data_IF_117961085131
#
_entry.id   IF_117961085131
#
_cell.length_a   1.000
_cell.length_b   1.000
_cell.length_c   1.000
_cell.angle_alpha   90.00
_cell.angle_beta   90.00
_cell.angle_gamma   90.00
#
_symmetry.space_group_name_H-M   'P 1'
#
loop_
_entity.id
_entity.type
_entity.pdbx_description
1 polymer ?
#
# COMPACT_ATOMS: atom_id res chain seq x y z
N UNK A 1 -25.04 -19.24 -47.97
CA UNK A 1 -25.36 -18.86 -46.29
C UNK A 1 -24.84 -19.59 -45.30
N UNK A 2 -23.82 -18.97 -44.98
CA UNK A 2 -22.86 -19.50 -43.48
C UNK A 2 -23.90 -18.92 -42.25
N UNK A 3 -24.03 -19.94 -41.26
CA UNK A 3 -24.76 -19.55 -40.04
C UNK A 3 -23.50 -18.76 -39.21
N UNK A 4 -22.97 -17.49 -38.72
CA UNK A 4 -22.34 -17.18 -38.15
C UNK A 4 -23.14 -17.68 -36.85
N UNK A 5 -22.81 -19.00 -35.92
CA UNK A 5 -23.41 -18.64 -34.96
C UNK A 5 -22.49 -18.13 -33.56
N UNK A 6 -23.90 -16.93 -33.01
CA UNK A 6 -23.72 -16.25 -31.89
C UNK A 6 -23.26 -17.21 -30.22
N UNK A 7 -22.19 -16.71 -30.80
CA UNK A 7 -21.27 -16.81 -29.25
C UNK A 7 -22.21 -16.18 -28.28
N UNK A 8 -23.14 -16.71 -27.97
CA UNK A 8 -23.42 -16.32 -26.28
C UNK A 8 -22.54 -16.34 -25.60
N UNK A 9 -21.96 -14.67 -25.11
CA UNK A 9 -20.93 -14.12 -24.24
C UNK A 9 -21.91 -14.84 -23.11
N UNK A 10 -21.09 -15.59 -22.23
CA UNK A 10 -21.39 -15.47 -20.91
C UNK A 10 -21.37 -14.33 -20.07
N UNK A 11 -22.64 -13.69 -19.16
CA UNK A 11 -22.31 -12.51 -18.45
C UNK A 11 -20.48 -12.97 -17.22
N UNK A 12 -19.88 -11.40 -17.47
CA UNK A 12 -18.23 -11.51 -17.35
C UNK A 12 -18.94 -12.26 -15.49
N UNK A 13 -19.23 -12.20 -14.55
CA UNK A 13 -19.62 -12.72 -13.47
C UNK A 13 -19.76 -14.60 -13.50
N UNK A 14 -20.37 -14.83 -14.57
CA UNK A 14 -20.40 -16.49 -14.44
C UNK A 14 -19.22 -17.00 -14.75
N UNK A 15 -18.77 -16.31 -15.78
CA UNK A 15 -17.12 -16.63 -16.54
C UNK A 15 -15.93 -16.62 -15.12
N UNK A 16 -15.93 -15.92 -14.20
CA UNK A 16 -15.37 -15.44 -13.30
C UNK A 16 -15.52 -16.60 -11.83
N UNK A 17 -16.53 -17.02 -11.67
CA UNK A 17 -17.11 -18.00 -10.96
C UNK A 17 -18.04 -19.01 -11.22
N UNK A 18 -17.43 -19.48 -12.50
CA UNK A 18 -17.85 -20.83 -13.11
C UNK A 18 -16.55 -21.68 -12.56
N UNK A 19 -17.13 -22.92 -13.02
CA UNK A 19 -16.41 -24.44 -12.20
C UNK A 19 -14.69 -23.98 -12.48
N UNK A 20 -14.70 -23.55 -13.58
CA UNK A 20 -13.06 -24.19 -13.66
C UNK A 20 -12.36 -22.63 -12.85
N UNK A 21 -12.58 -21.37 -12.77
CA UNK A 21 -12.32 -20.39 -12.44
C UNK A 21 -12.53 -19.84 -11.30
N UNK A 22 -13.46 -20.78 -10.60
CA UNK A 22 -14.19 -20.25 -9.38
C UNK A 22 -12.76 -20.35 -7.70
N UNK A 23 -12.42 -21.16 -7.59
CA UNK A 23 -10.91 -21.55 -6.42
C UNK A 23 -10.03 -20.69 -7.03
N UNK A 24 -9.58 -20.21 -8.42
CA UNK A 24 -8.55 -19.01 -8.24
C UNK A 24 -8.84 -17.76 -7.96
N UNK A 25 -10.33 -17.44 -8.90
CA UNK A 25 -11.17 -16.36 -8.24
C UNK A 25 -10.64 -16.16 -6.94
N UNK A 26 -11.94 -17.12 -6.06
CA UNK A 26 -11.71 -16.75 -4.37
C UNK A 26 -10.74 -16.80 -4.44
N UNK A 27 -9.10 -17.54 -4.56
CA UNK A 27 -7.94 -17.81 -3.37
C UNK A 27 -7.60 -16.48 -3.90
N UNK A 28 -7.54 -16.13 -4.95
CA UNK A 28 -7.33 -14.44 -5.12
C UNK A 28 -7.28 -13.61 -4.77
N UNK A 29 -8.79 -13.66 -4.67
CA UNK A 29 -9.56 -12.69 -3.69
C UNK A 29 -8.89 -12.67 -1.71
N UNK A 30 -9.14 -13.61 -1.56
CA UNK A 30 -8.87 -14.01 -0.30
C UNK A 30 -6.96 -13.33 0.30
N UNK A 31 -6.52 -13.46 -1.09
CA UNK A 31 -5.29 -13.35 -0.68
C UNK A 31 -4.84 -12.05 -0.93
N UNK A 32 -5.28 -11.37 -1.53
CA UNK A 32 -5.67 -9.39 -1.57
C UNK A 32 -6.85 -9.17 -0.03
N UNK A 33 -7.31 -9.57 0.34
CA UNK A 33 -8.47 -9.04 1.12
C UNK A 33 -7.43 -9.39 2.61
N UNK A 34 -6.41 -10.59 2.67
CA UNK A 34 -6.04 -10.47 3.50
C UNK A 34 -4.57 -10.26 3.46
N UNK A 35 -4.08 -9.03 2.43
CA UNK A 35 -2.98 -8.56 2.80
C UNK A 35 -3.26 -6.78 2.75
N UNK A 36 -4.90 -6.31 2.43
CA UNK A 36 -5.65 -5.33 3.01
C UNK A 36 -6.03 -5.31 4.48
N UNK A 37 -6.37 -6.37 4.78
CA UNK A 37 -6.85 -5.93 6.15
C UNK A 37 -5.69 -6.15 7.04
N UNK A 38 -4.53 -6.80 6.64
CA UNK A 38 -3.18 -6.59 7.69
C UNK A 38 -2.94 -5.57 7.29
N UNK A 39 -2.65 -4.74 5.98
CA UNK A 39 -2.07 -3.00 5.99
C UNK A 39 -2.95 -2.20 7.02
N UNK A 40 -4.27 -2.64 6.62
CA UNK A 40 -5.19 -2.00 7.61
C UNK A 40 -5.23 -2.12 9.42
N UNK A 41 -5.31 -3.14 9.66
CA UNK A 41 -5.59 -3.82 10.93
C UNK A 41 -4.32 -3.46 11.66
N UNK A 42 -3.10 -4.07 11.33
CA UNK A 42 -1.88 -3.55 11.93
C UNK A 42 -1.33 -2.01 12.36
N UNK A 43 -1.81 -1.07 12.12
CA UNK A 43 -1.96 0.40 11.84
C UNK A 43 -2.75 0.57 13.76
N UNK A 44 -4.00 -0.11 13.40
CA UNK A 44 -4.96 -0.12 14.76
C UNK A 44 -4.42 -0.95 15.78
N UNK A 45 -3.92 -2.13 15.58
CA UNK A 45 -3.20 -2.43 16.68
C UNK A 45 -1.75 -1.97 17.59
N UNK A 46 -1.36 -0.88 16.75
CA UNK A 46 0.55 -0.80 16.57
C UNK A 46 0.93 -0.18 17.84
N UNK A 47 -0.28 1.20 18.22
CA UNK A 47 0.16 1.79 19.64
C UNK A 47 -0.17 0.72 21.22
N UNK A 48 -0.84 -0.05 20.69
CA UNK A 48 -0.74 -1.40 21.94
C UNK A 48 0.67 -1.86 21.83
N UNK A 49 0.60 -3.02 20.32
CA UNK A 49 1.95 -3.52 20.12
C UNK A 49 3.11 -2.92 20.89
N UNK A 50 3.80 -1.44 20.63
CA UNK A 50 4.46 -0.94 20.79
C UNK A 50 4.78 -0.24 22.57
N UNK A 51 3.57 -0.23 23.15
CA UNK A 51 3.42 -0.54 24.75
C UNK A 51 3.53 -1.54 25.16
N UNK A 52 3.29 -2.60 25.24
CA UNK A 52 3.56 -3.91 25.69
C UNK A 52 4.68 -4.51 25.19
N UNK A 53 5.45 -4.03 24.57
CA UNK A 53 7.31 -4.32 23.92
C UNK A 53 8.11 -3.32 24.59
N UNK A 54 7.19 -2.15 25.40
CA UNK A 54 8.20 -0.85 26.25
C UNK A 54 8.79 0.25 25.21
N UNK A 55 8.71 0.07 23.80
CA UNK A 55 9.31 0.87 22.90
C UNK A 55 8.80 1.88 21.83
N UNK A 56 7.46 2.89 21.97
CA UNK A 56 7.15 3.76 21.58
C UNK A 56 7.74 4.24 20.90
N UNK A 57 8.92 4.73 21.09
CA UNK A 57 9.98 5.59 20.08
C UNK A 57 10.00 4.43 18.62
N UNK A 58 10.26 3.61 18.52
CA UNK A 58 10.09 2.48 17.53
C UNK A 58 8.76 2.35 16.76
N UNK A 59 7.80 2.95 16.91
CA UNK A 59 6.28 2.93 16.43
C UNK A 59 6.74 2.32 14.70
N UNK A 60 7.60 3.47 14.34
CA UNK A 60 7.59 3.38 12.69
C UNK A 60 8.16 2.71 11.67
N UNK A 61 8.72 1.46 12.65
CA UNK A 61 9.92 0.18 12.36
C UNK A 61 9.36 -0.66 11.88
N UNK A 62 8.35 -1.59 12.41
CA UNK A 62 7.16 -1.93 11.48
C UNK A 62 6.54 -1.20 10.21
N UNK A 63 6.26 -0.54 10.24
CA UNK A 63 5.75 -0.45 8.86
C UNK A 63 7.12 0.32 8.02
N UNK A 64 7.87 0.65 7.96
CA UNK A 64 9.65 0.68 7.23
C UNK A 64 9.78 -0.45 6.89
N UNK A 65 9.98 -1.67 8.10
CA UNK A 65 10.59 -2.04 7.92
C UNK A 65 9.42 -3.77 6.14
N UNK A 66 8.71 -3.56 6.62
CA UNK A 66 7.59 -4.06 6.03
C UNK A 66 7.84 -3.51 4.11
N UNK A 67 7.03 -1.92 4.45
CA UNK A 67 7.77 -1.39 3.14
C UNK A 67 8.81 -1.92 2.38
N UNK A 68 9.85 -1.36 3.52
CA UNK A 68 11.46 -1.89 2.17
C UNK A 68 11.76 -3.23 1.82
N UNK A 69 11.28 -4.40 2.58
CA UNK A 69 11.10 -5.34 2.42
C UNK A 69 10.14 -5.61 0.83
N UNK A 70 8.66 -5.52 0.96
CA UNK A 70 8.06 -5.28 -0.19
C UNK A 70 8.49 -4.74 -1.53
N UNK A 71 9.38 -3.56 -1.51
CA UNK A 71 9.60 -2.71 -2.25
C UNK A 71 10.85 -3.58 -3.27
N UNK A 72 11.83 -4.24 -2.31
CA UNK A 72 12.73 -5.49 -2.72
C UNK A 72 11.85 -6.50 -3.90
N UNK A 73 11.14 -7.13 -2.70
CA UNK A 73 10.29 -8.25 -3.40
C UNK A 73 9.33 -8.21 -4.44
N UNK A 74 8.82 -6.85 -4.88
CA UNK A 74 8.18 -6.45 -6.01
C UNK A 74 9.00 -6.56 -7.00
N UNK A 75 9.96 -6.11 -7.40
CA UNK A 75 11.37 -6.62 -8.43
C UNK A 75 11.76 -7.91 -8.22
N UNK A 76 11.76 -8.35 -7.62
CA UNK A 76 12.04 -9.70 -7.49
C UNK A 76 11.06 -10.66 -7.94
N UNK A 77 9.92 -10.55 -7.29
CA UNK A 77 8.71 -11.08 -7.74
C UNK A 77 8.62 -11.13 -9.15
N UNK A 78 8.72 -10.05 -10.19
CA UNK A 78 8.60 -9.53 -11.13
C UNK A 78 9.42 -10.83 -11.91
N UNK A 79 10.75 -10.65 -11.69
CA UNK A 79 11.54 -10.91 -12.63
C UNK A 79 11.55 -12.77 -12.26
N UNK A 80 11.02 -13.05 -10.90
CA UNK A 80 10.70 -14.56 -10.78
C UNK A 80 9.79 -15.04 -11.75
N UNK A 81 8.85 -14.46 -11.36
CA UNK A 81 7.01 -14.10 -12.66
C UNK A 81 7.81 -14.38 -14.31
N UNK A 82 8.74 -13.40 -14.94
CA UNK A 82 9.28 -13.62 -16.10
C UNK A 82 9.99 -15.43 -16.34
N UNK A 83 10.87 -15.52 -15.69
CA UNK A 83 11.76 -16.71 -15.37
C UNK A 83 11.25 -18.17 -15.17
N UNK A 84 10.02 -18.34 -14.43
CA UNK A 84 9.77 -19.40 -13.83
C UNK A 84 8.56 -19.45 -14.04
N UNK A 85 7.51 -19.12 -14.35
CA UNK A 85 5.86 -18.55 -14.58
C UNK A 85 5.47 -17.94 -13.42
N UNK A 86 4.26 -17.63 -12.82
CA UNK A 86 3.80 -17.36 -11.45
C UNK A 86 3.24 -18.36 -10.56
N UNK A 87 3.36 -20.01 -11.24
CA UNK A 87 2.96 -20.47 -10.09
C UNK A 87 4.16 -20.61 -8.61
N UNK A 88 5.20 -20.92 -8.94
CA UNK A 88 5.69 -20.88 -7.64
C UNK A 88 5.79 -19.77 -6.92
N UNK A 89 5.73 -18.63 -7.51
CA UNK A 89 5.99 -16.99 -6.99
C UNK A 89 4.33 -17.20 -5.98
N UNK A 90 3.24 -17.79 -6.65
CA UNK A 90 2.09 -17.65 -5.96
C UNK A 90 1.81 -18.94 -4.41
N UNK A 91 2.58 -19.95 -4.85
CA UNK A 91 3.06 -20.32 -3.51
C UNK A 91 4.06 -20.50 -2.34
N UNK A 92 4.83 -19.93 -2.92
CA UNK A 92 5.73 -19.49 -2.18
C UNK A 92 6.05 -18.12 -1.60
N UNK A 93 5.18 -16.85 -2.32
CA UNK A 93 5.04 -15.79 -1.20
C UNK A 93 4.15 -15.76 -0.28
N UNK A 94 2.92 -16.61 -0.78
CA UNK A 94 1.64 -16.50 0.53
C UNK A 94 2.47 -17.08 2.11
N UNK A 95 3.39 -18.39 1.83
CA UNK A 95 3.65 -19.38 2.36
C UNK A 95 4.76 -18.37 3.05
N UNK A 96 5.95 -17.33 2.70
CA UNK A 96 6.38 -16.34 3.69
C UNK A 96 6.08 -15.76 4.17
N UNK A 97 5.06 -14.78 3.44
CA UNK A 97 3.74 -13.90 4.03
C UNK A 97 3.07 -14.62 5.70
N UNK A 98 3.11 -15.82 5.61
CA UNK A 98 2.26 -16.57 6.33
C UNK A 98 3.13 -16.90 7.34
N UNK A 99 4.38 -17.13 7.31
CA UNK A 99 5.50 -17.38 8.14
C UNK A 99 5.57 -16.43 8.70
N UNK A 100 6.15 -14.92 8.26
CA UNK A 100 6.06 -13.36 8.80
C UNK A 100 4.81 -13.20 9.66
N UNK A 101 3.52 -14.07 9.53
CA UNK A 101 2.67 -13.80 10.48
C UNK A 101 2.57 -14.35 11.78
N UNK A 102 3.06 -15.61 11.53
CA UNK A 102 3.64 -16.29 12.89
C UNK A 102 4.35 -15.74 13.89
N UNK A 103 5.64 -15.41 13.02
CA UNK A 103 7.05 -15.01 13.70
C UNK A 103 6.22 -13.30 14.40
N UNK A 104 5.80 -12.73 13.62
CA UNK A 104 5.09 -11.42 14.21
C UNK A 104 4.32 -11.83 15.07
N UNK A 105 3.32 -12.58 15.15
CA UNK A 105 2.09 -12.72 16.06
C UNK A 105 2.37 -13.92 17.71
N UNK A 106 3.80 -13.67 17.33
CA UNK A 106 4.14 -14.30 18.90
C UNK A 106 5.40 -13.91 19.01
N UNK A 107 5.63 -12.54 19.03
CA UNK A 107 6.80 -12.26 18.95
C UNK A 107 6.74 -11.13 20.48
N UNK A 108 8.12 -11.39 21.51
CA UNK A 108 8.25 -10.80 22.85
C UNK A 108 8.92 -9.85 22.51
N UNK A 109 9.40 -9.54 21.56
CA UNK A 109 10.42 -8.47 21.27
C UNK A 109 10.48 -7.89 19.86
N UNK A 110 10.65 -6.36 20.35
CA UNK A 110 10.99 -5.42 18.66
C UNK A 110 11.35 -5.90 17.66
N UNK A 111 12.82 -7.29 17.61
CA UNK A 111 13.72 -7.36 17.21
C UNK A 111 12.87 -8.40 16.19
N UNK A 112 12.03 -9.26 16.96
CA UNK A 112 11.23 -10.26 16.25
C UNK A 112 9.97 -10.10 15.20
N UNK A 113 9.40 -8.91 16.06
CA UNK A 113 8.64 -7.99 15.24
C UNK A 113 9.01 -7.83 13.95
N UNK A 114 9.85 -6.74 14.16
CA UNK A 114 10.67 -6.61 12.50
C UNK A 114 11.04 -7.33 11.44
N UNK A 115 11.33 -8.64 12.49
CA UNK A 115 11.94 -9.90 11.66
C UNK A 115 10.48 -10.81 10.82
N UNK A 116 9.51 -10.65 11.83
CA UNK A 116 7.96 -11.06 11.05
C UNK A 116 7.51 -10.04 9.81
N UNK A 117 7.90 -8.56 9.99
CA UNK A 117 7.24 -7.55 9.09
C UNK A 117 7.83 -7.65 8.00
N UNK A 118 9.58 -7.78 8.34
CA UNK A 118 9.98 -8.14 6.93
C UNK A 118 9.59 -9.51 5.71
N UNK A 119 9.47 -10.52 6.45
CA UNK A 119 9.32 -11.55 6.03
C UNK A 119 7.70 -11.12 5.35
N UNK A 120 7.24 -10.90 6.11
CA UNK A 120 5.45 -10.22 5.94
C UNK A 120 5.50 -9.26 4.23
N UNK A 121 6.68 -8.15 4.27
CA UNK A 121 6.92 -7.47 3.03
C UNK A 121 7.70 -8.20 1.85
N UNK A 122 8.63 -9.68 2.26
CA UNK A 122 8.76 -10.09 1.01
C UNK A 122 7.90 -11.09 0.17
N UNK A 123 6.92 -11.69 1.12
CA UNK A 123 5.66 -12.57 0.58
C UNK A 123 4.71 -11.77 -0.17
N UNK A 124 4.27 -10.34 0.71
CA UNK A 124 2.95 -9.64 -0.03
C UNK A 124 3.60 -8.83 -1.27
N UNK A 125 5.30 -8.16 -1.28
CA UNK A 125 5.68 -8.32 -2.37
C UNK A 125 5.90 -8.78 -3.78
N UNK A 126 6.01 -10.18 -3.19
CA UNK A 126 6.33 -10.92 -4.66
C UNK A 126 4.53 -11.58 -4.63
N UNK A 127 3.59 -11.71 -4.02
CA UNK A 127 2.30 -12.15 -4.08
C UNK A 127 1.62 -11.26 -5.03
N UNK A 128 1.53 -9.80 -4.95
CA UNK A 128 0.85 -8.71 -5.61
C UNK A 128 1.49 -9.16 -6.91
N UNK A 129 2.63 -8.79 -7.76
CA UNK A 129 3.05 -9.07 -8.71
C UNK A 129 2.68 -10.26 -9.35
N UNK A 130 2.92 -11.69 -8.76
CA UNK A 130 2.35 -13.16 -9.19
C UNK A 130 0.74 -13.08 -9.34
N UNK A 131 0.27 -12.26 -8.50
CA UNK A 131 -1.13 -12.12 -8.76
C UNK A 131 -1.75 -11.35 -9.82
N UNK A 132 -1.20 -10.27 -10.68
CA UNK A 132 -1.54 -9.60 -11.67
C UNK A 132 -0.89 -10.66 -13.21
N UNK A 133 -0.49 -11.03 -13.08
CA UNK A 133 0.75 -11.98 -13.63
C UNK A 133 -0.12 -13.32 -13.98
N UNK A 134 -1.03 -13.87 -12.75
CA UNK A 134 -1.91 -14.98 -13.10
C UNK A 134 -2.75 -14.72 -13.84
N UNK A 135 -3.54 -13.06 -13.65
CA UNK A 135 -4.54 -13.16 -13.90
C UNK A 135 -4.64 -12.75 -15.43
N UNK A 136 -3.11 -12.38 -15.89
CA UNK A 136 -2.67 -12.06 -17.65
C UNK A 136 -2.99 -13.35 -18.20
N UNK A 137 -2.32 -14.44 -17.37
CA UNK A 137 -2.47 -15.70 -18.07
C UNK A 137 -4.10 -16.78 -18.31
N UNK A 138 -4.26 -16.30 -16.83
CA UNK A 138 -5.95 -16.96 -16.85
C UNK A 138 -6.89 -16.54 -17.58
N UNK A 139 -6.70 -15.20 -17.59
CA UNK A 139 -8.19 -14.76 -17.30
C UNK A 139 -8.18 -14.11 -18.99
N UNK A 140 -9.43 -14.64 -19.76
CA UNK A 140 -9.42 -13.90 -21.50
C UNK A 140 -9.21 -12.13 -21.35
N UNK A 141 -8.44 -11.62 -22.11
CA UNK A 141 -8.74 -10.23 -22.35
C UNK A 141 -9.81 -9.35 -21.87
N UNK A 142 -11.37 -9.92 -22.70
CA UNK A 142 -12.20 -9.28 -22.26
C UNK A 142 -12.85 -9.53 -21.12
N UNK A 143 -12.84 -10.21 -19.99
CA UNK A 143 -13.22 -10.37 -18.44
C UNK A 143 -12.03 -9.92 -17.39
N UNK A 144 -10.73 -9.34 -17.81
CA UNK A 144 -9.69 -9.25 -16.96
C UNK A 144 -10.63 -7.41 -16.49
N UNK A 145 -11.18 -7.06 -16.64
CA UNK A 145 -11.95 -5.53 -15.94
C UNK A 145 -12.28 -6.55 -15.03
N UNK A 146 -12.92 -7.29 -14.86
CA UNK A 146 -14.00 -7.83 -14.08
C UNK A 146 -13.53 -8.30 -13.02
N UNK A 147 -12.10 -8.85 -13.14
CA UNK A 147 -11.49 -9.17 -12.10
C UNK A 147 -10.85 -8.37 -11.45
N UNK A 148 -10.05 -7.06 -11.69
CA UNK A 148 -10.06 -5.91 -11.26
C UNK A 148 -11.11 -5.28 -10.32
N UNK A 149 -11.81 -5.58 -10.87
CA UNK A 149 -13.30 -4.61 -10.50
C UNK A 149 -13.54 -5.69 -8.94
N UNK A 150 -13.45 -6.82 -8.85
CA UNK A 150 -13.15 -7.99 -8.03
C UNK A 150 -12.55 -7.62 -6.88
N UNK A 151 -10.76 -7.57 -7.12
CA UNK A 151 -9.51 -6.99 -6.37
C UNK A 151 -9.88 -5.70 -5.78
N UNK A 152 -10.37 -4.80 -6.57
CA UNK A 152 -10.52 -3.51 -5.75
C UNK A 152 -11.72 -3.54 -5.00
N UNK A 153 -13.01 -4.37 -4.97
CA UNK A 153 -13.85 -4.88 -3.89
C UNK A 153 -13.21 -5.83 -3.03
N UNK A 154 -12.21 -6.41 -2.88
CA UNK A 154 -11.65 -7.22 -2.00
C UNK A 154 -10.81 -6.20 -0.95
N UNK A 155 -9.77 -4.99 -1.50
CA UNK A 155 -9.81 -4.18 -0.78
C UNK A 155 -10.77 -3.47 0.39
N UNK A 156 -11.73 -3.16 -0.50
CA UNK A 156 -12.55 -2.03 0.82
C UNK A 156 -13.73 -3.12 1.53
N UNK A 157 -13.89 -4.37 1.71
CA UNK A 157 -14.53 -5.11 2.94
C UNK A 157 -13.10 -4.74 3.86
N UNK A 158 -12.08 -5.52 3.66
CA UNK A 158 -10.87 -5.12 4.81
C UNK A 158 -10.83 -3.78 5.20
N UNK A 159 -10.99 -2.51 4.78
CA UNK A 159 -10.51 -1.25 4.68
C UNK A 159 -11.22 -0.96 5.78
N UNK A 160 -13.14 -1.62 5.77
CA UNK A 160 -13.88 -0.90 6.45
C UNK A 160 -13.93 -1.83 7.68
N UNK A 161 -13.67 -3.45 7.40
CA UNK A 161 -14.15 -3.98 8.79
C UNK A 161 -12.73 -4.45 9.50
N UNK A 162 -11.70 -3.90 8.85
CA UNK A 162 -10.12 -4.39 9.59
C UNK A 162 -9.92 -3.93 11.01
N UNK A 163 -9.98 -2.07 10.81
CA UNK A 163 -9.44 -1.57 11.54
C UNK A 163 -10.50 -1.81 13.05
N UNK A 164 -11.89 -1.84 12.89
CA UNK A 164 -12.74 -2.14 14.24
C UNK A 164 -12.28 -3.09 14.47
N UNK A 165 -12.16 -4.53 14.11
CA UNK A 165 -12.23 -5.91 14.26
C UNK A 165 -10.40 -5.69 14.72
N UNK A 166 -9.48 -5.69 14.52
CA UNK A 166 -8.20 -5.18 14.94
C UNK A 166 -8.20 -4.73 16.24
N UNK A 167 -8.92 -3.41 16.27
CA UNK A 167 -8.85 -2.95 17.55
C UNK A 167 -9.75 -3.85 18.85
N UNK A 168 -10.82 -4.29 18.32
CA UNK A 168 -11.80 -5.05 18.98
C UNK A 168 -10.96 -6.55 19.75
N UNK A 169 -10.16 -7.10 18.79
CA UNK A 169 -9.28 -7.88 19.17
C UNK A 169 -8.32 -7.96 20.19
N UNK A 170 -7.54 -6.98 20.12
CA UNK A 170 -6.42 -6.33 20.57
C UNK A 170 -7.07 -6.24 21.73
N UNK A 171 -8.07 -4.79 21.73
CA UNK A 171 -8.75 -4.98 23.41
C UNK A 171 -9.14 -5.92 24.31
N UNK A 172 -9.75 -7.42 23.72
CA UNK A 172 -10.91 -7.87 24.15
C UNK A 172 -9.74 -9.40 24.21
N UNK A 173 -8.90 -9.45 23.59
CA UNK A 173 -8.19 -10.80 23.69
C UNK A 173 -6.31 -10.59 23.71
N UNK A 174 -5.91 -10.29 22.21
CA UNK A 174 -4.21 -9.69 22.55
C UNK A 174 -4.47 -9.16 20.94
N UNK A 175 -3.39 -7.73 20.84
CA UNK A 175 -2.45 -7.97 19.22
C UNK A 175 -1.98 -9.04 18.88
N UNK A 176 -1.65 -10.10 19.21
CA UNK A 176 -1.03 -11.41 18.59
C UNK A 176 -1.91 -11.57 17.75
N UNK A 177 -3.50 -11.64 17.97
CA UNK A 177 -4.28 -12.12 17.09
C UNK A 177 -4.62 -11.31 15.98
N UNK A 178 -4.47 -10.10 15.79
CA UNK A 178 -4.06 -9.57 14.47
C UNK A 178 -3.19 -10.30 13.72
N UNK A 179 -2.26 -10.75 14.09
CA UNK A 179 -1.18 -11.88 13.13
C UNK A 179 -1.82 -13.11 12.77
N UNK A 180 -1.87 -13.43 14.02
CA UNK A 180 -2.11 -15.10 13.75
C UNK A 180 -3.04 -15.47 13.29
N UNK A 181 -4.63 -14.44 13.64
CA UNK A 181 -5.93 -15.03 13.16
C UNK A 181 -5.81 -14.90 12.03
N UNK A 182 -5.36 -14.54 10.77
CA UNK A 182 -5.32 -14.31 9.68
C UNK A 182 -3.66 -15.40 8.88
N UNK A 183 -3.58 -16.40 9.62
CA UNK A 183 -3.02 -17.63 9.56
C UNK A 183 -3.71 -18.35 8.49
N UNK A 184 -4.70 -18.66 9.38
CA UNK A 184 -5.80 -20.10 8.32
C UNK A 184 -6.35 -19.27 7.43
N UNK A 185 -6.19 -17.91 7.37
CA UNK A 185 -7.04 -17.49 5.84
C UNK A 185 -5.77 -17.40 4.70
N UNK A 186 -4.81 -17.32 4.90
CA UNK A 186 -3.43 -17.91 4.25
C UNK A 186 -3.39 -19.09 3.50
N UNK A 187 -3.25 -20.32 4.81
CA UNK A 187 -3.42 -21.52 4.84
C UNK A 187 -4.91 -21.73 3.55
N UNK A 188 -6.07 -21.27 3.62
CA UNK A 188 -6.89 -21.81 2.81
C UNK A 188 -6.67 -21.02 1.41
N UNK A 189 -6.35 -19.86 1.04
CA UNK A 189 -6.08 -19.02 -0.30
C UNK A 189 -5.32 -19.85 -0.50
N UNK A 190 -4.08 -20.36 -0.19
CA UNK A 190 -3.29 -21.48 -0.51
C UNK A 190 -4.00 -22.81 -0.84
N UNK A 191 -4.43 -23.25 -0.32
CA UNK A 191 -5.32 -23.89 -0.87
C UNK A 191 -6.95 -24.09 -1.78
N UNK A 192 -6.54 -22.78 -2.18
CA UNK A 192 -7.22 -22.71 -3.78
C UNK A 192 -6.66 -22.33 -4.55
N UNK A 193 -5.40 -21.76 -4.48
CA UNK A 193 -4.86 -20.86 -5.55
C UNK A 193 -3.74 -22.22 -6.11
N UNK A 194 -2.96 -23.15 -4.73
CA UNK A 194 -2.45 -23.83 -5.49
C UNK A 194 -2.55 -25.08 -6.23
N UNK A 195 -4.13 -25.80 -6.44
CA UNK A 195 -4.51 -26.49 -7.97
C UNK A 195 -4.62 -26.13 -8.99
N UNK A 196 -5.06 -24.57 -9.06
CA UNK A 196 -5.48 -23.70 -9.96
C UNK A 196 -3.72 -23.15 -10.51
N UNK A 197 -2.61 -23.57 -9.80
CA UNK A 197 -1.51 -23.05 -11.13
C UNK A 197 -0.79 -23.95 -11.41
N UNK A 198 -1.62 -24.97 -11.20
CA UNK A 198 -1.46 -26.33 -11.66
C UNK A 198 -0.69 -26.48 -13.03
N UNK A 199 0.17 -26.62 -14.40
CA UNK A 199 -0.19 -26.76 -15.19
C UNK A 199 0.38 -25.41 -16.15
N UNK A 200 0.53 -24.32 -15.55
CA UNK A 200 0.84 -23.17 -15.40
C UNK A 200 2.18 -23.02 -16.01
N UNK A 201 2.79 -22.60 -17.09
CA UNK A 201 3.96 -23.56 -17.50
C UNK A 201 5.12 -21.96 -17.42
N UNK A 202 6.38 -21.94 -17.37
CA UNK A 202 6.98 -21.13 -17.81
C UNK A 202 6.87 -20.61 -19.36
N UNK A 203 6.56 -18.77 -19.73
CA UNK A 203 6.71 -18.30 -20.38
C UNK A 203 7.71 -19.25 -21.69
N UNK A 204 7.39 -19.72 -22.91
CA UNK A 204 7.81 -19.99 -24.24
C UNK A 204 8.76 -19.49 -24.94
N UNK A 205 8.76 -18.10 -24.49
CA UNK A 205 8.72 -17.23 -25.32
C UNK A 205 9.97 -16.38 -24.32
N UNK A 206 11.21 -16.36 -24.98
CA UNK A 206 12.52 -16.44 -24.14
C UNK A 206 12.16 -15.15 -23.17
N UNK A 207 12.71 -14.93 -22.19
CA UNK A 207 13.01 -14.56 -21.22
C UNK A 207 13.22 -12.95 -21.73
N UNK A 208 12.57 -11.94 -21.42
CA UNK A 208 12.82 -10.68 -21.64
C UNK A 208 14.23 -10.09 -21.16
N UNK A 209 14.80 -9.38 -21.95
CA UNK A 209 16.31 -9.27 -21.23
C UNK A 209 16.15 -8.31 -19.55
N UNK A 210 16.79 -8.69 -18.77
CA UNK A 210 16.38 -7.89 -17.05
C UNK A 210 17.22 -6.70 -17.83
N UNK A 211 16.15 -5.93 -17.30
CA UNK A 211 16.70 -4.20 -16.95
C UNK A 211 17.83 -4.23 -16.16
N UNK A 212 19.12 -4.35 -16.26
CA UNK A 212 20.04 -4.65 -15.36
C UNK A 212 19.91 -3.86 -14.23
N UNK A 213 20.62 -3.88 -13.28
CA UNK A 213 20.76 -3.12 -11.86
C UNK A 213 18.96 -3.04 -11.26
N UNK A 214 18.11 -3.48 -11.85
CA UNK A 214 16.95 -2.90 -11.08
C UNK A 214 16.74 -3.70 -9.70
N UNK A 215 17.42 -5.19 -9.53
CA UNK A 215 17.11 -5.53 -7.97
C UNK A 215 18.15 -4.71 -7.29
N UNK A 216 19.23 -4.22 -7.57
CA UNK A 216 20.71 -3.26 -6.71
C UNK A 216 20.00 -1.70 -6.39
N UNK A 217 19.00 -1.47 -7.73
CA UNK A 217 18.69 -0.02 -7.23
C UNK A 217 17.35 -0.45 -5.98
N UNK A 218 16.61 -1.61 -6.10
CA UNK A 218 15.49 -1.85 -5.15
C UNK A 218 16.16 -1.95 -4.06
N UNK A 219 17.13 -2.76 -3.93
CA UNK A 219 18.04 -3.20 -2.63
C UNK A 219 18.43 -1.63 -2.03
N UNK A 220 18.77 -0.78 -2.92
CA UNK A 220 19.66 0.79 -2.70
C UNK A 220 17.96 1.74 -2.10
N UNK A 221 17.62 1.65 -2.84
CA UNK A 221 15.83 1.99 -2.28
C UNK A 221 15.82 1.89 -0.79
N UNK A 222 15.43 0.47 -0.82
CA UNK A 222 14.77 -0.21 0.53
C UNK A 222 15.98 0.08 1.77
N UNK A 223 17.27 0.19 2.04
CA UNK A 223 18.31 0.71 2.25
C UNK A 223 18.60 2.13 2.69
N UNK A 224 18.22 2.55 1.54
CA UNK A 224 18.42 4.06 1.43
C UNK A 224 17.16 5.24 2.30
N UNK A 225 16.04 4.38 2.27
CA UNK A 225 14.55 4.74 3.30
C UNK A 225 14.84 3.76 4.62
N UNK A 226 15.21 3.02 4.97
CA UNK A 226 15.38 2.17 6.29
C UNK A 226 16.81 3.16 6.64
N UNK A 227 18.00 3.63 6.37
CA UNK A 227 18.99 4.41 6.86
C UNK A 227 17.86 5.71 6.98
N UNK A 228 17.82 6.51 6.10
CA UNK A 228 17.07 7.78 6.95
C UNK A 228 16.06 7.66 7.62
N UNK A 229 15.28 7.00 8.10
CA UNK A 229 14.43 6.67 8.63
C UNK A 229 15.34 6.36 10.36
N UNK A 230 16.45 5.50 10.43
CA UNK A 230 17.31 5.49 11.70
C UNK A 230 18.20 6.32 11.67
N UNK A 231 18.73 6.89 10.86
CA UNK A 231 19.78 8.21 11.02
C UNK A 231 18.67 9.84 11.65
N UNK A 232 17.42 10.01 11.01
CA UNK A 232 16.60 11.00 11.71
C UNK A 232 16.27 10.22 13.09
N UNK A 233 16.16 9.59 13.62
CA UNK A 233 16.21 8.76 15.02
C UNK A 233 17.52 9.07 15.87
N UNK A 234 18.87 9.49 15.39
CA UNK A 234 19.90 9.22 15.71
C UNK A 234 21.05 10.74 15.35
N UNK A 235 20.26 11.57 16.67
CA UNK A 235 21.24 13.04 16.69
C UNK A 235 22.41 13.03 16.95
N UNK A 236 23.25 12.29 16.76
CA UNK A 236 24.99 12.50 16.67
C UNK A 236 25.79 12.31 14.83
N UNK A 237 26.66 12.73 15.33
CA UNK A 237 27.52 12.49 13.91
C UNK A 237 27.44 10.75 13.04
N UNK A 238 27.36 10.16 13.93
CA UNK A 238 27.17 8.87 13.34
C UNK A 238 25.78 9.23 12.33
N UNK A 239 24.37 9.69 12.95
CA UNK A 239 23.46 9.71 12.57
C UNK A 239 23.27 10.58 11.08
N UNK A 240 24.20 11.82 11.17
CA UNK A 240 24.38 12.59 10.12
C UNK A 240 25.10 11.45 8.65
N UNK A 241 26.37 11.47 9.79
CA UNK A 241 26.85 9.99 8.45
C UNK A 241 25.99 9.30 7.49
N UNK A 242 25.00 8.27 8.31
CA UNK A 242 24.01 7.42 8.22
C UNK A 242 23.23 8.37 7.03
N UNK A 243 22.95 9.51 6.91
CA UNK A 243 21.94 9.77 6.53
C UNK A 243 22.60 10.30 4.86
N UNK A 244 23.76 10.53 5.23
CA UNK A 244 24.45 10.88 3.78
C UNK A 244 24.58 10.22 3.05
N UNK A 245 25.31 8.89 3.44
CA UNK A 245 25.46 6.95 3.00
C UNK A 245 24.13 7.14 2.26
N UNK A 246 22.88 6.93 3.07
CA UNK A 246 21.67 6.89 2.46
C UNK A 246 21.02 7.62 1.59
N UNK A 247 21.38 9.00 1.60
CA UNK A 247 21.10 9.49 0.69
C UNK A 247 21.53 9.19 -1.00
N UNK A 248 23.19 9.02 -0.58
CA UNK A 248 23.52 8.46 -1.67
C UNK A 248 23.80 7.19 -2.28
N UNK A 249 22.85 6.39 -1.85
CA UNK A 249 22.27 4.89 -2.14
C UNK A 249 20.97 5.15 -2.48
N UNK A 250 20.02 6.35 -1.88
CA UNK A 250 18.78 6.25 -2.69
C UNK A 250 18.12 7.16 -4.02
N UNK A 251 19.53 7.99 -3.94
CA UNK A 251 19.17 8.84 -5.05
C UNK A 251 19.17 8.24 -6.28
N UNK A 252 20.47 7.69 -6.60
CA UNK A 252 20.80 6.93 -7.98
C UNK A 252 19.76 5.36 -8.13
N UNK A 253 19.50 5.07 -6.92
CA UNK A 253 18.64 3.90 -6.99
C UNK A 253 16.85 4.46 -7.58
N UNK A 254 16.51 5.44 -6.84
CA UNK A 254 15.36 6.19 -7.32
C UNK A 254 15.38 6.64 -9.01
N UNK A 255 16.58 6.87 -8.96
CA UNK A 255 16.72 7.53 -10.72
C UNK A 255 16.91 6.32 -12.01
N UNK A 256 17.23 4.91 -11.21
CA UNK A 256 16.40 3.75 -12.03
C UNK A 256 14.86 3.20 -12.02
N UNK A 257 14.58 3.28 -10.66
CA UNK A 257 13.28 2.89 -10.58
C UNK A 257 11.92 3.85 -11.17
N UNK A 258 12.27 4.82 -11.16
CA UNK A 258 11.18 5.77 -11.29
C UNK A 258 11.81 6.50 -12.82
N UNK A 259 10.44 6.64 -13.92
CA UNK A 259 10.51 7.14 -15.22
C UNK A 259 11.53 8.75 -15.13
N UNK A 260 12.32 8.97 -16.08
CA UNK A 260 13.27 9.87 -16.23
C UNK A 260 12.11 11.54 -15.84
N UNK A 261 12.97 12.13 -14.91
CA UNK A 261 12.34 13.43 -14.72
C UNK A 261 10.89 13.14 -13.89
N UNK A 262 10.81 11.92 -12.94
CA UNK A 262 10.02 11.90 -12.23
C UNK A 262 10.03 13.18 -10.90
N UNK A 263 11.53 13.12 -10.27
CA UNK A 263 11.62 13.90 -8.99
C UNK A 263 11.71 15.69 -9.75
N UNK A 264 11.34 16.27 -10.50
CA UNK A 264 11.45 17.35 -11.25
C UNK A 264 9.99 17.42 -12.08
N UNK A 265 9.10 16.59 -11.43
CA UNK A 265 7.35 16.84 -11.90
C UNK A 265 7.51 16.98 -13.52
N UNK A 266 8.25 16.52 -14.34
CA UNK A 266 7.68 16.90 -15.88
C UNK A 266 6.94 16.21 -15.98
N UNK A 267 5.93 17.08 -17.10
CA UNK A 267 4.89 16.68 -17.85
C UNK A 267 4.62 15.09 -18.03
N UNK A 268 3.42 14.90 -18.30
CA UNK A 268 3.24 13.78 -18.17
C UNK A 268 3.10 12.50 -17.41
N UNK A 269 3.65 11.20 -17.71
CA UNK A 269 4.15 9.64 -16.77
C UNK A 269 4.74 10.46 -15.46
N UNK A 270 5.95 11.23 -15.26
CA UNK A 270 6.46 11.56 -14.66
C UNK A 270 6.22 12.20 -13.10
N UNK A 271 5.32 12.95 -13.87
CA UNK A 271 4.19 13.69 -12.87
C UNK A 271 3.52 13.08 -12.28
N UNK A 272 2.86 12.03 -13.05
CA UNK A 272 1.93 11.27 -12.70
C UNK A 272 2.32 10.36 -11.51
N UNK A 273 3.49 9.49 -12.06
CA UNK A 273 4.31 8.71 -10.87
C UNK A 273 4.83 9.74 -9.38
N UNK A 274 5.52 10.72 -9.45
CA UNK A 274 5.80 11.89 -8.32
C UNK A 274 4.19 11.71 -7.95
N UNK A 275 2.89 12.41 -8.18
CA UNK A 275 1.46 12.87 -7.92
C UNK A 275 1.32 11.07 -7.30
N UNK A 276 1.29 9.71 -7.47
CA UNK A 276 1.11 8.79 -6.71
C UNK A 276 2.09 8.72 -5.48
N UNK A 277 3.12 9.08 -5.79
CA UNK A 277 4.06 8.87 -4.05
C UNK A 277 3.77 10.09 -3.04
N UNK A 278 3.01 11.46 -3.97
CA UNK A 278 2.64 12.01 -2.74
C UNK A 278 1.31 11.75 -2.48
N UNK A 279 0.25 11.35 -2.96
CA UNK A 279 -0.87 11.16 -2.40
C UNK A 279 -0.93 9.84 -1.78
N UNK A 280 -0.12 9.10 -1.99
CA UNK A 280 -0.42 7.29 -1.05
C UNK A 280 0.61 7.13 0.06
N UNK A 281 1.41 8.68 -0.11
CA UNK A 281 2.75 8.34 1.01
C UNK A 281 2.28 9.80 1.96
N UNK A 282 1.56 10.32 1.77
CA UNK A 282 1.03 11.89 2.61
C UNK A 282 -0.03 10.48 3.33
N UNK A 283 -1.29 10.00 2.71
CA UNK A 283 -2.54 9.85 2.90
C UNK A 283 -2.15 8.29 4.16
N UNK A 284 -1.78 7.19 3.53
CA UNK A 284 -1.23 6.25 4.19
C UNK A 284 -0.32 6.66 5.52
N UNK A 285 0.61 7.42 5.56
CA UNK A 285 1.56 8.13 6.93
C UNK A 285 0.69 8.59 7.56
N UNK A 286 -0.42 9.26 7.30
CA UNK A 286 -1.38 10.06 8.38
C UNK A 286 -2.16 8.88 8.96
N UNK A 287 -2.76 8.46 8.03
CA UNK A 287 -3.91 7.03 8.13
C UNK A 287 -2.70 6.29 9.48
N UNK A 288 -1.52 5.57 9.13
CA UNK A 288 -0.95 4.83 10.23
C UNK A 288 -0.90 5.74 11.57
N UNK A 289 -0.88 7.38 11.47
CA UNK A 289 -0.56 7.63 13.20
C UNK A 289 -2.13 8.20 13.45
N UNK A 290 -2.76 8.42 13.22
CA UNK A 290 -3.88 8.74 13.39
C UNK A 290 -4.63 7.86 14.77
N UNK A 291 -4.27 5.94 15.14
CA UNK A 291 -4.94 5.63 16.06
C UNK A 291 -4.21 5.85 17.31
N UNK A 292 -2.49 6.45 17.11
CA UNK A 292 -1.57 7.24 17.89
C UNK A 292 -2.19 8.18 18.80
N UNK A 293 -2.32 9.19 17.73
CA UNK A 293 -3.08 10.31 18.17
C UNK A 293 -4.34 10.12 18.78
N UNK A 294 -5.05 9.60 18.53
CA UNK A 294 -6.12 9.24 19.35
C UNK A 294 -5.60 8.52 20.48
N UNK A 295 -5.55 7.48 20.56
CA UNK A 295 -5.04 7.43 21.89
C UNK A 295 -4.06 7.56 23.31
N UNK A 296 -3.22 7.93 22.22
CA UNK A 296 -2.18 9.01 23.13
C UNK A 296 -2.48 10.65 24.01
N UNK A 297 -3.34 10.87 23.14
CA UNK A 297 -3.56 12.74 23.32
C UNK A 297 -4.93 12.47 24.20
N UNK A 298 -6.03 11.65 23.57
CA UNK A 298 -7.46 11.66 24.24
C UNK A 298 -8.27 10.84 24.77
N UNK A 299 -6.90 9.46 25.04
CA UNK A 299 -6.98 7.93 26.02
C UNK A 299 -8.29 7.25 25.01
N UNK A 300 -8.84 7.85 23.92
CA UNK A 300 -9.72 6.70 23.35
C UNK A 300 -9.26 5.11 23.33
N UNK A 301 -10.34 4.53 23.30
CA UNK A 301 -9.80 2.50 22.87
C UNK A 301 -9.69 2.73 21.51
N UNK A 302 -8.89 2.14 21.44
CA UNK A 302 -8.06 1.22 19.97
C UNK A 302 -9.52 1.10 18.83
N UNK A 303 -10.41 0.79 19.38
CA UNK A 303 -11.85 0.50 18.35
C UNK A 303 -12.70 1.51 18.09
N UNK A 304 -12.87 3.13 18.80
CA UNK A 304 -12.98 4.19 19.36
C UNK A 304 -12.03 5.33 17.78
N UNK A 305 -10.85 4.91 17.86
CA UNK A 305 -9.31 5.17 17.23
C UNK A 305 -9.10 4.82 15.65
N UNK A 306 -9.93 3.56 15.57
CA UNK A 306 -10.45 2.86 14.51
C UNK A 306 -11.39 4.01 13.40
N UNK A 307 -12.98 4.36 13.92
CA UNK A 307 -13.72 5.14 13.73
C UNK A 307 -13.30 6.37 12.23
N UNK A 308 -12.20 6.85 12.59
CA UNK A 308 -11.39 7.84 11.16
C UNK A 308 -11.01 7.18 10.76
N UNK A 309 -10.39 5.93 10.32
CA UNK A 309 -9.73 4.80 9.17
C UNK A 309 -11.20 4.31 8.48
N UNK A 310 -12.16 3.93 9.06
CA UNK A 310 -13.16 3.54 8.53
C UNK A 310 -14.19 4.41 7.73
N UNK A 311 -13.94 5.34 8.27
CA UNK A 311 -14.93 6.93 7.50
C UNK A 311 -14.20 7.06 6.47
N UNK A 312 -12.72 7.10 5.85
CA UNK A 312 -12.07 7.31 5.47
C UNK A 312 -11.74 6.59 4.28
N UNK A 313 -12.19 5.12 4.63
CA UNK A 313 -12.03 4.25 3.58
C UNK A 313 -13.50 4.38 2.96
N UNK A 314 -14.51 4.52 3.62
CA UNK A 314 -16.21 4.98 2.94
C UNK A 314 -16.14 5.78 2.20
N UNK A 315 -15.40 7.10 2.62
CA UNK A 315 -15.03 8.15 1.72
C UNK A 315 -14.42 7.98 0.39
N UNK A 316 -13.03 7.23 0.38
CA UNK A 316 -12.47 6.39 -0.60
C UNK A 316 -13.34 5.45 -1.65
N UNK A 317 -14.19 4.35 -1.12
CA UNK A 317 -15.11 3.74 -1.92
C UNK A 317 -16.05 4.23 -2.32
N UNK A 318 -16.85 5.04 -2.11
CA UNK A 318 -17.25 6.12 -2.90
C UNK A 318 -17.16 6.82 -3.97
N UNK A 319 -16.18 7.71 -3.19
CA UNK A 319 -15.17 8.77 -4.63
C UNK A 319 -14.87 8.14 -5.85
N UNK A 320 -14.13 6.39 -5.80
CA UNK A 320 -13.49 6.29 -6.40
C UNK A 320 -14.83 5.29 -7.60
N UNK A 321 -16.03 4.61 -6.67
CA UNK A 321 -17.07 4.07 -7.15
C UNK A 321 -17.98 5.65 -8.13
N UNK A 322 -17.97 6.51 -7.91
CA UNK A 322 -18.57 7.69 -8.38
C UNK A 322 -18.08 8.34 -9.52
N UNK A 323 -16.38 8.39 -9.49
CA UNK A 323 -15.60 8.62 -10.74
C UNK A 323 -15.77 7.60 -11.87
N UNK A 324 -15.86 6.46 -11.39
CA UNK A 324 -16.06 4.95 -12.21
C UNK A 324 -17.59 4.99 -12.80
N UNK A 325 -18.49 6.33 -12.87
CA UNK A 325 -19.95 6.28 -13.21
C UNK A 325 -19.58 7.70 -14.29
N UNK A 326 -18.42 8.52 -14.00
CA UNK A 326 -18.40 9.68 -14.75
C UNK A 326 -17.61 9.26 -15.48
N UNK A 327 -16.64 8.97 -17.35
CA UNK A 327 -15.78 8.28 -17.41
C UNK A 327 -15.32 9.79 -18.28
N UNK A 328 -16.07 11.10 -18.61
CA UNK A 328 -15.67 12.11 -19.18
C UNK A 328 -15.41 13.16 -18.32
N UNK A 329 -15.12 12.63 -17.13
CA UNK A 329 -14.57 13.69 -16.44
C UNK A 329 -13.11 14.31 -16.03
N UNK A 330 -12.36 15.22 -16.31
CA UNK A 330 -10.89 15.72 -16.18
C UNK A 330 -10.32 14.75 -15.27
N UNK A 331 -9.35 13.85 -15.63
CA UNK A 331 -8.71 13.11 -14.59
C UNK A 331 -7.80 14.20 -13.74
N UNK A 332 -6.97 14.59 -14.53
CA UNK A 332 -5.74 15.57 -13.64
C UNK A 332 -6.93 16.75 -13.05
N UNK A 333 -7.63 17.53 -12.97
CA UNK A 333 -8.44 18.42 -12.38
C UNK A 333 -9.54 17.58 -11.21
N UNK A 334 -9.32 16.44 -11.48
CA UNK A 334 -9.87 14.83 -10.32
C UNK A 334 -8.77 14.99 -9.20
N UNK A 335 -7.46 15.24 -10.11
CA UNK A 335 -6.43 14.59 -9.18
C UNK A 335 -6.53 15.96 -8.21
N UNK A 336 -6.20 16.91 -8.83
CA UNK A 336 -6.05 18.30 -7.69
C UNK A 336 -7.11 18.92 -6.44
N UNK A 337 -8.69 18.31 -6.63
CA UNK A 337 -9.58 18.15 -6.07
C UNK A 337 -9.19 17.44 -4.79
N UNK A 338 -8.42 15.92 -5.42
CA UNK A 338 -8.45 15.13 -4.30
C UNK A 338 -7.24 15.07 -3.87
N UNK A 339 -6.38 15.78 -4.01
CA UNK A 339 -5.11 16.21 -3.26
C UNK A 339 -5.28 17.37 -1.88
N UNK A 340 -6.35 18.37 -2.29
CA UNK A 340 -6.63 19.75 -1.62
C UNK A 340 -7.66 18.66 -0.45
N UNK A 341 -8.78 17.91 -0.83
CA UNK A 341 -9.16 17.01 0.05
C UNK A 341 -8.32 16.39 1.29
N UNK A 342 -7.57 15.90 0.75
CA UNK A 342 -6.18 14.74 1.64
C UNK A 342 -5.89 16.04 2.66
N UNK A 343 -4.96 17.49 1.87
CA UNK A 343 -4.59 18.19 2.61
C UNK A 343 -5.29 19.04 3.51
N UNK A 344 -6.78 19.28 3.45
CA UNK A 344 -7.77 19.75 4.50
C UNK A 344 -8.19 18.83 5.44
N UNK A 345 -8.45 17.36 5.40
CA UNK A 345 -8.52 16.21 5.61
C UNK A 345 -7.29 16.41 7.26
N UNK A 346 -6.32 16.20 6.54
CA UNK A 346 -5.12 16.43 7.28
C UNK A 346 -4.89 17.39 8.06
N UNK A 347 -4.73 19.08 8.06
CA UNK A 347 -4.80 19.82 8.41
C UNK A 347 -6.02 20.12 9.60
N UNK A 348 -6.85 20.20 8.90
CA UNK A 348 -8.49 19.44 10.17
C UNK A 348 -7.89 18.80 11.03
N UNK A 349 -7.64 17.50 10.91
CA UNK A 349 -6.91 17.06 12.10
C UNK A 349 -6.28 17.18 12.93
N UNK A 350 -5.27 17.94 12.45
CA UNK A 350 -3.75 18.25 13.24
C UNK A 350 -4.58 19.56 14.07
N UNK A 351 -5.57 20.27 13.36
CA UNK A 351 -5.89 21.19 14.26
C UNK A 351 -6.89 20.81 15.42
N UNK A 352 -7.62 19.83 14.76
CA UNK A 352 -8.76 19.60 15.93
C UNK A 352 -8.27 18.38 17.07
N UNK A 353 -7.22 17.78 16.74
CA UNK A 353 -7.14 16.70 18.04
C UNK A 353 -6.59 17.30 19.15
N UNK A 354 -5.66 18.49 18.82
CA UNK A 354 -5.20 19.04 20.43
C UNK A 354 -6.21 19.08 21.21
N UNK A 355 -7.57 19.80 20.80
CA UNK A 355 -8.81 20.48 21.35
C UNK A 355 -9.98 20.42 21.81
N UNK A 356 -10.48 19.18 20.88
CA UNK A 356 -11.80 18.35 21.02
C UNK A 356 -12.18 17.29 21.53
N UNK A 357 -10.93 15.89 21.26
CA UNK A 357 -11.13 15.03 21.40
C UNK A 357 -12.65 13.91 21.23
N UNK A 358 -13.17 14.83 20.01
CA UNK A 358 -14.38 14.54 20.04
C UNK A 358 -14.74 13.51 18.51
N UNK A 359 -15.93 13.02 18.57
CA UNK A 359 -16.35 11.99 17.78
C UNK A 359 -16.05 12.83 16.49
N UNK A 360 -16.51 13.94 15.92
CA UNK A 360 -16.03 14.93 15.01
C UNK A 360 -15.42 14.52 14.13
N UNK A 361 -13.49 14.12 14.71
CA UNK A 361 -12.56 13.85 14.48
C UNK A 361 -12.55 12.88 13.18
N UNK A 362 -13.14 12.08 13.24
CA UNK A 362 -14.00 10.80 12.34
C UNK A 362 -14.46 11.37 10.97
N UNK A 363 -15.26 12.91 11.11
CA UNK A 363 -15.82 13.08 10.00
C UNK A 363 -14.58 14.35 8.93
N UNK A 364 -13.85 14.53 10.19
CA UNK A 364 -12.53 15.33 9.25
C UNK A 364 -12.04 14.62 7.73
N UNK A 365 -11.57 13.23 8.86
CA UNK A 365 -10.84 12.20 8.02
C UNK A 365 -11.33 11.67 6.54
N UNK A 366 -12.88 11.82 6.93
CA UNK A 366 -13.43 11.60 5.36
C UNK A 366 -13.68 12.14 4.61
N UNK A 367 -12.81 13.55 4.78
CA UNK A 367 -12.39 14.25 3.21
C UNK A 367 -11.12 13.25 2.74
N UNK A 368 -10.24 13.55 3.75
CA UNK A 368 -8.53 12.98 3.09
C UNK A 368 -8.90 11.26 2.67
N UNK A 369 -10.39 10.84 2.82
CA UNK A 369 -10.57 9.14 2.16
C UNK A 369 -11.40 9.78 0.76
N UNK A 370 -12.22 10.24 0.86
CA UNK A 370 -12.66 10.85 -0.50
C UNK A 370 -11.52 11.11 -1.51
N UNK A 371 -10.29 12.17 -1.02
CA UNK A 371 -9.47 12.91 -1.60
C UNK A 371 -8.75 11.89 -2.43
N UNK A 372 -8.59 10.82 -1.27
CA UNK A 372 -7.71 9.58 -1.86
C UNK A 372 -8.32 9.03 -3.04
N UNK A 373 -9.82 8.76 -2.88
CA UNK A 373 -10.26 8.09 -3.86
C UNK A 373 -10.60 8.67 -4.72
N UNK A 374 -11.18 10.32 -5.21
CA UNK A 374 -10.76 10.68 -6.18
C UNK A 374 -9.21 10.78 -6.86
N UNK A 375 -8.29 11.21 -6.30
CA UNK A 375 -6.89 11.07 -6.42
C UNK A 375 -6.68 9.61 -7.14
N UNK A 376 -6.24 9.01 -6.37
CA UNK A 376 -5.65 7.40 -6.69
C UNK A 376 -6.36 6.47 -8.02
N UNK A 377 -7.83 6.50 -8.07
CA UNK A 377 -8.20 6.00 -9.35
C UNK A 377 -7.90 6.87 -9.98
N UNK A 378 -7.72 8.25 -10.41
CA UNK A 378 -7.58 9.22 -11.67
C UNK A 378 -5.91 8.85 -11.96
N UNK A 379 -4.97 8.48 -10.81
CA UNK A 379 -3.28 8.26 -11.04
C UNK A 379 -3.51 7.08 -11.71
N UNK A 380 -4.49 6.10 -11.59
CA UNK A 380 -4.57 4.59 -12.15
C UNK A 380 -4.45 4.95 -13.32
N UNK A 381 -5.81 5.21 -14.14
CA UNK A 381 -6.30 5.57 -15.28
C UNK A 381 -4.99 6.66 -16.19
N UNK A 382 -4.68 7.08 -15.91
CA UNK A 382 -3.81 8.32 -16.39
C UNK A 382 -2.26 8.06 -16.57
N UNK A 383 -1.68 6.68 -15.85
CA UNK A 383 -0.90 5.42 -15.87
C UNK A 383 -1.08 5.26 -17.40
N UNK A 384 -2.15 4.58 -17.53
CA UNK A 384 -2.03 3.58 -18.43
C UNK A 384 -2.50 4.42 -19.68
N UNK A 385 -3.56 5.26 -19.47
CA UNK A 385 -3.46 6.47 -21.18
C UNK A 385 -2.66 6.91 -21.76
N UNK A 386 -1.22 7.37 -20.72
CA UNK A 386 -0.16 8.30 -20.77
C UNK A 386 0.83 7.56 -21.11
N UNK A 387 0.79 6.07 -20.92
CA UNK A 387 1.78 4.78 -21.01
C UNK A 387 1.54 4.51 -22.76
N UNK A 388 3.51 4.32 -23.25
CA UNK A 388 3.46 3.43 -24.96
C UNK A 388 2.79 2.65 -24.39
N UNK A 389 2.53 1.51 -25.56
CA UNK A 389 2.12 0.16 -24.86
C UNK A 389 3.53 -0.88 -24.18
N UNK A 390 4.85 -0.72 -24.76
CA UNK A 390 5.98 -1.38 -24.60
C UNK A 390 5.81 -1.14 -23.16
N UNK A 391 5.89 0.31 -22.38
CA UNK A 391 6.07 0.78 -21.25
C UNK A 391 5.05 0.88 -20.29
N UNK A 392 3.78 0.39 -20.16
CA UNK A 392 3.15 0.40 -19.18
C UNK A 392 3.40 -0.39 -18.14
N UNK A 393 3.74 -1.86 -18.13
CA UNK A 393 4.32 -2.69 -17.05
C UNK A 393 5.38 -1.63 -16.17
N UNK A 394 6.45 -1.26 -16.79
CA UNK A 394 7.40 -0.32 -16.32
C UNK A 394 7.16 1.07 -15.71
N UNK A 395 6.06 1.65 -16.25
CA UNK A 395 5.51 2.90 -15.68
C UNK A 395 4.30 2.51 -14.54
N UNK A 396 3.40 1.20 -14.68
CA UNK A 396 2.75 0.71 -13.40
C UNK A 396 3.69 0.10 -12.17
N UNK A 397 4.59 -0.37 -12.70
CA UNK A 397 5.85 -1.00 -10.85
C UNK A 397 6.45 0.35 -10.40
N UNK A 398 6.43 1.34 -11.31
CA UNK A 398 7.61 2.68 -11.04
C UNK A 398 6.41 2.99 -10.29
N UNK A 399 5.21 3.22 -10.48
CA UNK A 399 3.70 3.91 -9.94
C UNK A 399 3.70 3.23 -8.44
N UNK A 400 3.57 2.08 -8.37
CA UNK A 400 3.78 0.98 -7.06
C UNK A 400 5.03 1.16 -6.18
N UNK A 401 5.97 1.38 -6.52
CA UNK A 401 7.10 1.96 -6.02
C UNK A 401 7.29 3.13 -5.02
N UNK A 402 6.73 4.00 -6.18
CA UNK A 402 6.41 5.62 -5.75
C UNK A 402 5.79 5.86 -4.45
N UNK A 403 4.43 4.48 -4.56
CA UNK A 403 3.66 5.06 -3.32
C UNK A 403 4.12 3.76 -2.24
N UNK A 404 4.79 2.94 -2.19
CA UNK A 404 5.74 2.12 -0.92
C UNK A 404 6.62 2.99 -0.64
N UNK A 405 7.66 3.79 -1.60
CA UNK A 405 9.28 4.64 -1.09
C UNK A 405 8.29 5.74 -0.18
N UNK A 406 7.59 6.04 -0.78
CA UNK A 406 7.07 7.65 0.03
C UNK A 406 5.96 7.44 1.30
N UNK A 407 5.69 6.21 0.86
CA UNK A 407 4.66 5.55 2.21
C UNK A 407 6.03 5.39 3.64
N UNK A 408 6.71 4.31 2.98
CA UNK A 408 7.63 4.52 4.36
C UNK A 408 8.73 5.37 4.48
N UNK A 409 8.80 6.51 3.78
CA UNK A 409 9.29 7.70 3.86
C UNK A 409 9.13 8.79 5.23
N UNK A 410 7.73 8.96 4.40
CA UNK A 410 7.18 9.77 5.27
C UNK A 410 6.35 9.02 6.85
N UNK A 411 6.00 7.74 7.02
CA UNK A 411 6.39 7.08 8.30
C UNK A 411 7.56 7.09 9.10
N UNK A 412 8.59 6.97 8.53
CA UNK A 412 9.73 7.35 9.26
C UNK A 412 10.17 8.66 9.53
N UNK A 413 9.35 9.36 8.60
CA UNK A 413 9.27 10.96 9.15
C UNK A 413 8.66 11.57 10.75
N UNK A 414 7.94 10.76 10.22
CA UNK A 414 6.70 11.10 11.57
C UNK A 414 7.20 10.18 12.60
N UNK A 415 8.00 8.57 13.14
CA UNK A 415 8.49 8.30 13.82
C UNK A 415 10.02 9.41 14.39
N UNK A 416 10.58 10.12 13.21
CA UNK A 416 11.55 11.02 13.83
C UNK A 416 11.04 11.82 14.84
N UNK A 417 9.93 12.56 14.58
CA UNK A 417 9.63 13.56 14.98
C UNK A 417 9.36 13.60 16.17
N UNK A 418 8.65 12.08 16.60
CA UNK A 418 8.18 11.68 17.31
C UNK A 418 9.13 11.52 18.52
N UNK A 419 10.44 11.13 18.13
CA UNK A 419 11.61 11.34 19.01
C UNK A 419 12.15 12.29 18.96
N UNK A 420 12.25 13.31 18.28
CA UNK A 420 12.47 14.72 18.87
C UNK A 420 11.44 15.69 19.69
N UNK A 421 10.22 15.51 19.75
CA UNK A 421 9.48 15.87 20.33
C UNK A 421 8.97 15.75 22.01
N UNK A 422 9.70 14.25 21.59
CA UNK A 422 8.80 13.30 22.80
C UNK A 422 7.57 12.84 22.90
N UNK A 423 6.59 13.81 22.91
CA UNK A 423 5.00 14.03 23.19
C UNK A 423 4.44 13.73 21.97
N UNK A 424 3.78 12.82 21.74
CA UNK A 424 2.83 12.40 20.47
C UNK A 424 1.85 13.59 20.49
N UNK A 425 1.55 14.07 21.90
CA UNK A 425 0.25 15.63 21.38
C UNK A 425 1.06 16.49 20.53
N UNK A 426 2.39 16.57 20.20
CA UNK A 426 2.97 17.92 19.91
C UNK A 426 3.48 16.92 18.30
N UNK A 427 3.75 16.11 18.57
CA UNK A 427 4.74 15.84 17.30
C UNK A 427 3.64 15.06 15.84
N UNK A 428 2.49 14.73 16.30
CA UNK A 428 1.53 14.24 15.22
C UNK A 428 0.91 15.05 14.66
N UNK A 429 0.52 16.80 15.66
CA UNK A 429 0.20 17.59 14.67
C UNK A 429 0.72 18.45 13.78
N UNK A 430 2.42 18.28 14.18
CA UNK A 430 3.46 18.98 13.78
C UNK A 430 3.56 17.62 11.88
N UNK A 431 3.29 16.49 12.25
CA UNK A 431 3.48 15.39 11.19
C UNK A 431 1.89 15.97 10.09
N UNK A 432 1.29 16.15 10.45
CA UNK A 432 -0.18 16.19 10.22
C UNK A 432 -0.07 17.52 9.05
N UNK A 433 0.25 18.70 9.71
CA UNK A 433 0.55 19.79 9.11
C UNK A 433 1.64 19.66 7.54
N UNK A 434 2.42 19.26 8.33
CA UNK A 434 4.11 18.74 7.19
C UNK A 434 2.95 17.56 6.31
N UNK A 435 2.34 16.96 5.96
CA UNK A 435 1.63 16.05 5.21
C UNK A 435 0.63 16.62 4.60
N UNK A 436 0.22 17.93 4.78
CA UNK A 436 -1.11 18.36 4.26
C UNK A 436 -0.72 19.49 3.31
N UNK A 437 0.51 20.00 3.88
CA UNK A 437 1.76 21.19 2.70
C UNK A 437 2.26 19.89 1.86
N UNK A 438 2.71 18.51 1.81
CA UNK A 438 2.95 18.13 0.70
C UNK A 438 1.93 17.67 -0.11
N UNK A 439 1.17 17.58 0.47
CA UNK A 439 -0.73 16.80 -0.18
C UNK A 439 -0.97 18.81 -1.15
N UNK A 440 -0.65 20.02 -0.71
CA UNK A 440 -0.64 21.18 -0.93
C UNK A 440 0.16 21.41 -2.51
N UNK A 441 1.72 20.55 -2.12
CA UNK A 441 1.83 20.65 -3.36
C UNK A 441 1.37 19.76 -4.31
N UNK A 442 1.24 18.40 -3.86
CA UNK A 442 0.59 17.69 -4.86
C UNK A 442 -0.33 17.80 -5.66
N UNK A 443 -1.17 18.95 -5.15
CA UNK A 443 -2.41 20.09 -5.80
C UNK A 443 -1.74 20.71 -7.03
N UNK A 444 -0.26 21.77 -6.94
CA UNK A 444 -0.06 22.17 -7.25
C UNK A 444 1.28 21.35 -8.73
N UNK A 445 1.61 20.52 -8.41
CA UNK A 445 1.66 19.22 -9.18
C UNK A 445 1.22 18.82 -10.38
N UNK A 446 -0.23 17.94 -9.77
CA UNK A 446 -1.34 17.65 -10.59
C UNK A 446 -1.73 18.55 -12.02
N UNK A 447 -1.44 19.32 -12.39
CA UNK A 447 -1.83 19.95 -13.43
C UNK A 447 -1.20 19.67 -14.40
N UNK A 448 0.58 19.23 -14.43
CA UNK A 448 1.57 18.43 -14.70
C UNK A 448 1.10 17.27 -15.80
N UNK A 449 0.03 16.66 -14.88
CA UNK A 449 -0.32 15.23 -15.12
C UNK A 449 -0.91 14.91 -16.56
N UNK A 450 -1.51 16.26 -17.17
CA UNK A 450 -2.07 16.53 -18.03
C UNK A 450 -0.95 16.06 -19.04
N UNK A 451 -1.09 15.45 -20.31
CA UNK A 451 0.08 15.32 -20.91
C UNK A 451 0.31 16.24 -22.02
#
# INVERSE_FOLDING_TARGET
MTTQSAVQTRPARAELFGPERRSTTIGLLLLISMIAFEAMGVGTAMPAVVADLGVVALYAWPFVAFSAASVVATVLGGRWCDVAGPRMPLIVAPGVFGVGLVVAGTAGSMAQLLAGRVLQGLGAGVAIVATYVLIAVVYPKRVRPAVFGWMSAAWVLPSLVGPPVAGVVTERISWHWVFLGLVPVVLVALALVGPATRGLAAPEDGVAPARRGLVVAALGAAVGVAGLSWASQNHSVAGAVAAAIAAVVLVPALGRLLPAGTVRARRGVPAVVLARGLLAGTFFAANTYVPLLLTATHGWSLTAAAVPLVVASLGWSLASAWQGRHPDLSRPKLLVVGFALVATGAAALALAAPAWGSPWLAFTWLTAGVGMGLGYSAISYLVLALSAPGDVGFHTSASQLADQLSTAALIGAGGALLMLLVSPAVALPVLLVGLAALAVLGAVIAPRTAG
#
